data_IF_835642669860
#
_entry.id   IF_835642669860
#
_cell.length_a   1.000
_cell.length_b   1.000
_cell.length_c   1.000
_cell.angle_alpha   90.00
_cell.angle_beta   90.00
_cell.angle_gamma   90.00
#
_symmetry.space_group_name_H-M   'P 1'
#
loop_
_entity.id
_entity.type
_entity.pdbx_description
1 polymer ?
#
# COMPACT_ATOMS: atom_id res chain seq x y z
N UNK A 1 2.66 8.07 -25.21
CA UNK A 1 1.48 7.65 -24.17
C UNK A 1 1.76 6.00 -23.51
N UNK A 2 1.90 5.26 -24.15
CA UNK A 2 2.20 3.72 -23.73
C UNK A 2 3.91 3.41 -23.37
N UNK A 3 4.85 4.02 -24.31
CA UNK A 3 6.00 3.90 -24.01
C UNK A 3 6.27 4.64 -22.47
N UNK A 4 5.66 5.61 -22.19
CA UNK A 4 6.67 6.43 -21.19
C UNK A 4 5.32 5.31 -19.70
N UNK A 5 4.12 5.36 -20.04
CA UNK A 5 3.68 4.45 -19.14
C UNK A 5 4.26 2.84 -18.55
N UNK A 6 4.71 1.94 -19.36
CA UNK A 6 5.78 0.97 -19.94
C UNK A 6 7.03 1.38 -18.64
N UNK A 7 7.62 2.65 -18.90
CA UNK A 7 8.76 3.11 -18.61
C UNK A 7 8.38 3.38 -17.05
N UNK A 8 7.56 3.26 -16.48
CA UNK A 8 7.26 4.23 -14.71
C UNK A 8 6.78 2.62 -14.42
N UNK A 9 6.45 1.53 -15.16
CA UNK A 9 6.36 0.09 -15.18
C UNK A 9 7.56 -0.47 -14.32
N UNK A 10 8.54 -0.05 -15.20
CA UNK A 10 9.74 -1.21 -14.98
C UNK A 10 10.75 -0.10 -14.05
N UNK A 11 10.48 0.77 -14.39
CA UNK A 11 11.29 1.97 -12.89
C UNK A 11 10.60 1.53 -11.63
N UNK A 12 9.43 1.55 -11.71
CA UNK A 12 8.64 0.48 -10.12
C UNK A 12 9.69 -0.94 -10.17
N UNK A 13 9.51 -1.60 -10.84
CA UNK A 13 10.24 -2.90 -10.66
C UNK A 13 11.12 -3.09 -10.43
N UNK A 14 12.10 -2.27 -11.19
CA UNK A 14 13.94 -2.04 -10.56
C UNK A 14 13.82 -1.45 -9.07
N UNK A 15 13.34 -0.50 -8.48
CA UNK A 15 12.65 -0.18 -7.27
C UNK A 15 12.50 -1.18 -6.51
N UNK A 16 11.82 -2.29 -6.77
CA UNK A 16 11.29 -3.30 -5.99
C UNK A 16 12.35 -4.49 -5.81
N UNK A 17 13.16 -4.52 -7.09
CA UNK A 17 14.29 -5.69 -6.82
C UNK A 17 15.35 -4.90 -6.19
N UNK A 18 15.55 -3.85 -5.91
CA UNK A 18 16.61 -3.18 -5.34
C UNK A 18 15.74 -3.10 -3.70
N UNK A 19 14.90 -2.67 -3.42
CA UNK A 19 14.28 -2.79 -2.09
C UNK A 19 14.62 -4.24 -1.70
N UNK A 20 14.19 -5.08 -2.11
CA UNK A 20 14.47 -6.78 -1.98
C UNK A 20 15.51 -7.22 -1.92
N UNK A 21 16.80 -6.33 -2.45
CA UNK A 21 18.15 -6.55 -2.04
C UNK A 21 18.55 -6.29 -1.00
N UNK A 22 17.93 -4.94 -0.62
CA UNK A 22 18.65 -3.97 0.62
C UNK A 22 17.73 -5.24 1.73
N UNK A 23 16.55 -5.60 1.35
CA UNK A 23 15.96 -6.55 2.49
C UNK A 23 16.82 -7.78 3.02
N UNK A 24 17.74 -8.45 1.89
CA UNK A 24 18.05 -9.60 1.73
C UNK A 24 19.80 -9.33 2.93
N UNK A 25 20.00 -8.27 2.35
CA UNK A 25 21.02 -7.66 3.49
C UNK A 25 20.96 -7.34 4.76
N UNK A 26 19.68 -6.87 5.17
CA UNK A 26 18.55 -6.39 6.37
C UNK A 26 18.85 -8.24 7.14
N UNK A 27 18.90 -9.02 6.18
CA UNK A 27 18.51 -10.44 7.00
C UNK A 27 20.06 -11.39 7.06
N UNK A 28 20.82 -9.97 6.34
CA UNK A 28 22.42 -11.04 6.69
C UNK A 28 23.25 -11.43 6.03
N UNK A 29 22.40 -11.61 4.71
CA UNK A 29 23.20 -11.99 3.73
C UNK A 29 24.09 -11.41 2.93
N UNK A 30 25.39 -12.09 2.60
CA UNK A 30 26.72 -11.42 2.31
C UNK A 30 26.74 -11.12 0.56
N UNK A 31 26.28 -9.44 0.84
CA UNK A 31 25.74 -9.09 -0.74
C UNK A 31 26.57 -8.07 -1.41
N UNK A 32 26.71 -7.38 -1.94
CA UNK A 32 27.57 -6.75 -2.90
C UNK A 32 26.24 -4.77 -2.01
N UNK A 33 27.14 -4.08 -1.39
CA UNK A 33 26.30 -3.56 -0.57
C UNK A 33 26.50 -1.88 -1.50
N UNK A 34 25.52 -1.95 -2.42
CA UNK A 34 25.81 -0.49 -3.18
C UNK A 34 24.06 -0.70 -3.36
N UNK A 35 23.70 -0.80 -2.72
CA UNK A 35 22.36 -0.74 -2.17
C UNK A 35 22.37 -0.15 -0.65
N UNK A 36 22.15 -0.11 0.13
CA UNK A 36 22.15 0.18 1.71
C UNK A 36 20.70 -0.41 2.38
N UNK A 37 21.22 -1.25 3.32
CA UNK A 37 20.30 -2.49 3.85
C UNK A 37 19.16 -1.20 4.25
N UNK A 38 19.50 -0.06 5.19
CA UNK A 38 18.47 0.96 5.57
C UNK A 38 17.43 1.52 4.52
N UNK A 39 17.47 0.56 3.25
CA UNK A 39 16.45 1.96 2.66
C UNK A 39 15.54 0.81 1.99
N UNK A 40 15.56 -0.52 2.73
CA UNK A 40 14.40 -1.39 2.56
C UNK A 40 12.78 -0.85 2.49
N UNK A 41 12.74 -0.11 3.91
CA UNK A 41 11.50 0.22 3.45
C UNK A 41 10.60 1.23 2.78
N UNK A 42 11.95 2.39 2.60
CA UNK A 42 11.51 3.55 1.66
C UNK A 42 11.54 3.18 0.27
N UNK A 43 12.34 2.12 -0.04
CA UNK A 43 12.41 1.66 -1.45
C UNK A 43 11.18 1.10 -1.99
N UNK A 44 10.84 0.36 -1.24
CA UNK A 44 9.38 -0.44 -1.21
C UNK A 44 8.35 0.07 -0.70
N UNK A 45 8.03 0.71 -0.20
CA UNK A 45 6.89 1.77 0.24
C UNK A 45 6.75 3.05 -0.44
N UNK A 46 7.36 3.80 -0.37
CA UNK A 46 7.41 5.39 -0.80
C UNK A 46 8.00 5.25 -2.74
N UNK A 47 9.27 4.22 -2.96
CA UNK A 47 9.62 4.36 -4.11
C UNK A 47 8.28 3.22 -5.51
N UNK A 48 8.22 2.15 -4.72
CA UNK A 48 7.97 1.10 -5.56
C UNK A 48 6.25 1.47 -5.31
N UNK A 49 5.72 0.75 -4.28
CA UNK A 49 4.16 0.90 -4.48
C UNK A 49 3.84 1.99 -4.62
N UNK A 50 4.19 3.20 -4.29
CA UNK A 50 3.85 4.30 -4.29
C UNK A 50 3.59 4.75 -5.81
N UNK A 51 4.52 4.47 -6.47
CA UNK A 51 5.02 4.34 -8.06
C UNK A 51 3.83 3.72 -8.64
N UNK A 52 3.63 2.71 -8.29
CA UNK A 52 2.73 1.65 -9.23
C UNK A 52 1.12 2.04 -8.91
N UNK A 53 0.98 2.16 -7.56
CA UNK A 53 -0.35 2.84 -6.86
C UNK A 53 -0.48 3.79 -7.83
N UNK A 54 0.27 4.93 -7.94
CA UNK A 54 0.13 6.34 -8.50
C UNK A 54 -0.32 6.15 -10.41
N UNK A 55 0.44 5.14 -10.84
CA UNK A 55 0.55 4.82 -12.12
C UNK A 55 -0.80 4.12 -12.79
N UNK A 56 -1.37 3.56 -12.04
CA UNK A 56 -2.63 2.79 -11.88
C UNK A 56 -3.71 3.87 -11.85
N UNK A 57 -3.65 4.82 -10.46
CA UNK A 57 -4.42 5.93 -10.86
C UNK A 57 -4.49 6.45 -12.05
N UNK A 58 -3.30 7.33 -12.25
CA UNK A 58 -3.13 8.12 -13.52
C UNK A 58 -3.63 7.64 -14.75
N UNK A 59 -3.58 6.09 -14.87
CA UNK A 59 -4.06 5.38 -16.26
C UNK A 59 -5.51 5.21 -16.17
N UNK A 60 -6.14 5.30 -15.20
CA UNK A 60 -7.17 5.27 -14.70
C UNK A 60 -7.87 6.78 -14.95
N UNK A 61 -7.43 7.76 -14.55
CA UNK A 61 -8.18 9.25 -14.79
C UNK A 61 -7.98 9.90 -16.12
N UNK A 62 -6.63 9.79 -16.54
CA UNK A 62 -6.70 10.09 -18.00
C UNK A 62 -5.94 11.20 -18.06
N UNK A 63 -5.48 11.83 -17.39
CA UNK A 63 -5.39 13.37 -16.91
C UNK A 63 -3.59 13.38 -17.16
N UNK A 64 -3.24 14.28 -17.90
CA UNK A 64 -1.31 14.01 -17.55
C UNK A 64 -0.77 14.01 -16.83
N UNK A 65 -1.22 15.31 -15.69
CA UNK A 65 -1.02 16.48 -14.97
C UNK A 65 -0.83 14.87 -13.61
N UNK A 66 -1.90 14.05 -13.63
CA UNK A 66 -1.70 12.89 -12.76
C UNK A 66 -0.53 12.10 -12.93
N UNK A 67 0.37 12.21 -13.79
CA UNK A 67 1.26 11.33 -14.49
C UNK A 67 2.59 11.68 -13.15
N UNK A 68 2.50 13.26 -13.34
CA UNK A 68 3.79 13.91 -13.11
C UNK A 68 3.84 13.07 -11.16
N UNK A 69 2.53 12.33 -10.33
CA UNK A 69 3.41 11.98 -9.05
C UNK A 69 3.96 10.14 -9.21
N UNK A 70 3.57 9.44 -10.03
CA UNK A 70 4.21 8.40 -10.06
C UNK A 70 6.00 8.51 -10.60
N UNK A 71 5.82 9.61 -11.91
CA UNK A 71 7.32 10.33 -12.36
C UNK A 71 7.88 10.78 -11.16
N UNK A 72 7.95 11.56 -10.14
CA UNK A 72 8.35 11.95 -8.70
C UNK A 72 8.95 11.39 -7.91
N UNK A 73 7.58 10.09 -7.82
CA UNK A 73 8.02 9.29 -6.70
C UNK A 73 9.07 8.37 -7.45
N UNK A 74 9.31 7.58 -8.45
CA UNK A 74 9.71 6.57 -8.85
C UNK A 74 11.44 7.45 -8.76
N UNK A 75 11.32 9.07 -9.55
CA UNK A 75 12.71 9.63 -9.96
C UNK A 75 13.45 9.59 -7.98
N UNK A 76 12.62 10.40 -7.36
CA UNK A 76 13.22 10.42 -6.08
C UNK A 76 13.66 8.61 -5.08
N UNK A 77 13.45 7.58 -5.61
CA UNK A 77 13.78 6.31 -5.66
C UNK A 77 14.48 5.95 -5.99
N UNK A 78 15.43 6.55 -7.36
CA UNK A 78 15.95 6.03 -8.34
C UNK A 78 17.47 7.01 -7.17
N UNK A 79 17.09 8.38 -7.07
CA UNK A 79 18.17 9.14 -6.30
C UNK A 79 18.35 8.85 -5.44
N UNK A 80 17.74 8.24 -4.28
CA UNK A 80 17.80 7.19 -3.18
C UNK A 80 18.63 6.44 -3.58
N UNK A 81 18.28 5.71 -4.37
CA UNK A 81 19.60 3.94 -4.95
C UNK A 81 20.99 4.64 -5.29
N UNK A 82 21.09 5.62 -5.54
CA UNK A 82 22.47 6.10 -5.98
C UNK A 82 23.13 7.50 -5.52
N UNK A 83 22.32 8.08 -4.31
CA UNK A 83 23.27 9.08 -3.71
C UNK A 83 22.30 9.05 -1.96
N UNK A 84 22.22 8.17 -1.52
CA UNK A 84 21.53 7.51 -0.15
C UNK A 84 20.40 8.73 -0.25
N UNK A 85 19.83 9.04 0.89
CA UNK A 85 18.23 9.87 1.32
C UNK A 85 19.19 11.22 1.49
N UNK A 86 18.89 11.74 0.61
CA UNK A 86 19.25 12.94 0.23
C UNK A 86 18.13 14.54 0.53
N UNK A 87 18.60 15.16 0.83
CA UNK A 87 17.63 16.74 1.15
C UNK A 87 17.03 16.61 -0.21
N UNK A 88 17.45 16.78 -1.63
CA UNK A 88 16.65 16.87 -2.55
C UNK A 88 15.76 15.48 -2.77
N UNK A 89 16.09 14.39 -2.81
CA UNK A 89 15.50 13.21 -2.66
C UNK A 89 14.24 12.70 -2.10
N UNK A 90 14.23 13.25 -0.60
CA UNK A 90 12.90 14.00 0.56
C UNK A 90 12.31 14.78 -0.32
N UNK A 91 12.71 15.66 -0.80
CA UNK A 91 11.69 16.68 -1.47
C UNK A 91 10.67 16.52 -2.33
N UNK A 92 11.46 15.51 -3.39
CA UNK A 92 10.75 15.14 -4.62
C UNK A 92 9.98 14.03 -4.06
N UNK A 93 10.16 13.76 -3.36
CA UNK A 93 9.08 12.49 -2.37
C UNK A 93 7.68 13.37 -2.15
N UNK A 94 8.11 14.61 -1.10
CA UNK A 94 6.90 14.98 -0.81
C UNK A 94 6.43 15.70 -2.09
N UNK A 95 6.68 16.34 -2.78
CA UNK A 95 6.14 16.84 -4.09
C UNK A 95 5.47 15.97 -4.73
N UNK A 96 5.91 14.12 -5.09
CA UNK A 96 5.57 13.18 -5.79
C UNK A 96 3.95 12.79 -4.79
N UNK A 97 4.09 12.78 -3.65
CA UNK A 97 2.91 12.23 -2.71
C UNK A 97 1.87 13.37 -2.45
N UNK A 98 2.27 14.96 -2.51
CA UNK A 98 1.75 16.06 -2.84
C UNK A 98 0.79 15.68 -4.14
N UNK A 99 1.68 15.76 -5.24
CA UNK A 99 0.80 15.68 -6.94
C UNK A 99 -0.42 14.55 -6.75
N UNK A 100 -0.06 13.02 -5.71
CA UNK A 100 -0.80 11.80 -5.80
C UNK A 100 -2.19 12.23 -4.97
N UNK A 101 -1.68 13.23 -3.78
CA UNK A 101 -2.98 13.50 -2.80
C UNK A 101 -3.99 14.68 -3.47
N UNK A 102 -3.18 15.19 -4.18
CA UNK A 102 -3.92 16.22 -5.21
C UNK A 102 -4.81 15.91 -6.07
N UNK A 103 -4.36 14.40 -6.62
CA UNK A 103 -5.57 13.47 -7.69
C UNK A 103 -6.23 12.96 -6.90
N UNK A 104 -6.12 12.47 -5.85
CA UNK A 104 -7.06 11.55 -4.84
C UNK A 104 -8.10 12.56 -4.75
N UNK A 105 -7.78 13.70 -4.27
CA UNK A 105 -9.21 15.17 -4.17
C UNK A 105 -9.47 15.46 -5.27
N UNK A 106 -8.84 15.36 -6.37
CA UNK A 106 -9.73 15.68 -8.06
C UNK A 106 -10.62 14.36 -7.76
N UNK A 107 -10.16 12.98 -7.60
CA UNK A 107 -11.16 11.96 -8.15
C UNK A 107 -12.37 12.10 -6.70
N UNK A 108 -12.18 12.30 -5.62
CA UNK A 108 -13.44 13.06 -4.74
C UNK A 108 -14.14 14.06 -5.12
N UNK A 109 -13.31 14.77 -5.45
CA UNK A 109 -14.43 16.38 -5.86
C UNK A 109 -15.11 15.93 -6.92
N UNK A 110 -14.98 14.66 -8.31
CA UNK A 110 -15.37 14.40 -9.34
C UNK A 110 -16.30 13.05 -8.82
N UNK A 111 -16.58 12.96 -8.01
CA UNK A 111 -17.29 11.67 -7.18
C UNK A 111 -17.27 11.51 -5.65
N UNK A 112 -17.70 12.11 -4.93
CA UNK A 112 -18.55 12.73 -4.19
C UNK A 112 -18.61 10.91 -2.79
N UNK A 113 -18.02 10.18 -2.71
CA UNK A 113 -18.25 8.77 -2.98
C UNK A 113 -17.56 8.35 -1.40
N UNK A 114 -17.91 7.17 -0.70
CA UNK A 114 -16.84 6.80 0.40
C UNK A 114 -15.72 6.66 0.47
N UNK A 115 -15.63 5.62 -0.90
CA UNK A 115 -14.71 5.36 -1.47
C UNK A 115 -13.24 6.19 -1.69
N UNK A 116 -13.67 6.98 -2.53
CA UNK A 116 -12.47 7.69 -2.97
C UNK A 116 -12.12 8.81 -1.96
N UNK A 117 -13.34 9.13 -0.74
CA UNK A 117 -12.64 10.03 0.72
C UNK A 117 -11.94 9.41 1.11
N UNK A 118 -12.19 7.87 1.19
CA UNK A 118 -10.84 6.90 2.07
C UNK A 118 -9.76 6.60 1.28
N UNK A 119 -9.48 6.85 -0.11
CA UNK A 119 -8.60 6.88 -1.04
C UNK A 119 -7.60 8.07 -0.59
N UNK A 120 -8.17 8.96 -0.61
CA UNK A 120 -7.69 10.62 -0.22
C UNK A 120 -7.08 10.56 0.95
N UNK A 121 -7.71 9.97 2.27
CA UNK A 121 -6.89 10.20 3.22
C UNK A 121 -5.99 8.75 3.51
N UNK A 122 -5.97 7.85 3.02
CA UNK A 122 -4.49 7.03 2.36
C UNK A 122 -3.56 7.95 2.15
N UNK A 123 -4.10 8.90 0.62
CA UNK A 123 -3.46 9.51 -0.01
C UNK A 123 -2.33 10.64 1.05
N UNK A 124 -3.55 11.49 1.94
CA UNK A 124 -2.80 12.00 2.82
C UNK A 124 -1.93 11.80 4.09
N UNK A 125 -2.24 10.30 3.87
CA UNK A 125 -1.00 9.24 4.84
C UNK A 125 0.37 9.40 4.62
N UNK A 126 0.57 9.06 3.45
CA UNK A 126 1.79 9.02 2.70
C UNK A 126 2.43 10.59 1.99
N UNK A 127 1.54 11.66 2.25
CA UNK A 127 1.98 12.78 2.53
C UNK A 127 2.91 13.29 3.51
N UNK A 128 2.32 13.57 4.45
CA UNK A 128 2.02 13.15 5.85
C UNK A 128 3.60 12.42 6.15
N UNK A 129 3.40 11.62 5.85
CA UNK A 129 4.91 10.56 6.66
C UNK A 129 6.07 10.90 5.52
N UNK A 130 6.02 10.88 4.34
CA UNK A 130 7.38 11.88 3.77
C UNK A 130 7.57 12.98 4.65
N UNK A 131 6.68 13.95 4.53
CA UNK A 131 7.04 15.42 5.61
C UNK A 131 7.96 14.84 6.48
N UNK A 132 7.04 13.70 7.36
CA UNK A 132 7.40 13.61 9.03
C UNK A 132 8.52 12.26 8.85
N UNK A 133 8.99 12.01 7.88
CA UNK A 133 10.20 11.79 7.11
C UNK A 133 11.39 12.60 7.06
N UNK A 134 10.97 13.40 6.04
CA UNK A 134 12.09 14.73 5.90
C UNK A 134 12.42 15.45 6.90
N UNK A 135 11.81 15.52 7.88
CA UNK A 135 11.70 16.17 9.27
C UNK A 135 12.96 15.08 10.33
N UNK A 136 12.91 13.82 9.91
CA UNK A 136 14.20 13.02 10.67
C UNK A 136 13.06 12.68 12.01
N UNK A 137 11.47 12.44 12.09
CA UNK A 137 11.12 11.76 13.01
C UNK A 137 11.04 10.44 13.10
N UNK A 138 11.08 9.47 14.63
CA UNK A 138 11.34 8.05 14.61
C UNK A 138 10.45 7.49 13.02
N UNK A 139 11.31 6.22 12.53
CA UNK A 139 10.91 5.71 11.82
C UNK A 139 10.16 4.68 11.43
N UNK A 140 9.58 4.30 13.27
CA UNK A 140 8.12 3.70 13.66
C UNK A 140 7.14 4.11 14.14
N UNK A 141 7.04 5.68 13.68
CA UNK A 141 6.40 6.45 13.86
C UNK A 141 6.13 6.69 12.35
N UNK A 142 6.92 7.02 11.35
CA UNK A 142 6.72 7.19 9.77
C UNK A 142 6.33 5.99 8.91
N UNK A 143 6.66 4.81 9.73
CA UNK A 143 6.13 3.66 8.85
C UNK A 143 4.78 3.12 9.53
N UNK A 144 3.98 3.55 10.38
CA UNK A 144 2.91 3.45 10.67
C UNK A 144 1.77 4.15 9.60
N UNK A 145 2.11 5.68 9.25
CA UNK A 145 1.42 6.30 8.30
C UNK A 145 1.89 5.98 7.24
N UNK A 146 2.80 4.95 6.59
CA UNK A 146 3.33 4.22 5.59
C UNK A 146 2.01 3.05 5.24
N UNK A 147 1.84 2.27 6.01
CA UNK A 147 1.42 1.16 6.68
C UNK A 147 -0.35 1.72 6.05
N UNK A 148 -0.69 2.88 6.83
CA UNK A 148 -2.24 3.54 7.46
C UNK A 148 -2.67 3.93 5.46
N UNK A 149 -1.47 4.22 4.68
CA UNK A 149 -1.45 4.75 3.73
C UNK A 149 -2.04 3.60 2.75
N UNK A 150 -1.27 2.46 2.47
CA UNK A 150 -1.23 1.32 1.63
C UNK A 150 -2.64 0.53 2.32
N UNK A 151 -3.31 0.33 3.32
CA UNK A 151 -4.30 -0.14 4.07
C UNK A 151 -5.63 0.58 3.45
N UNK A 152 -5.71 2.22 3.72
CA UNK A 152 -6.51 3.01 3.52
C UNK A 152 -7.10 3.14 2.15
N UNK A 153 -5.78 3.09 1.01
CA UNK A 153 -5.73 2.97 -0.34
C UNK A 153 -6.86 1.56 -1.05
N UNK A 154 -6.20 0.44 -0.31
CA UNK A 154 -6.44 -0.83 -0.75
C UNK A 154 -8.09 -0.94 -0.24
N UNK A 155 -8.34 -0.88 0.99
CA UNK A 155 -9.67 -0.74 1.60
C UNK A 155 -10.90 -0.08 1.11
N UNK A 156 -10.31 1.17 0.50
CA UNK A 156 -10.84 2.05 -0.20
C UNK A 156 -11.48 1.13 -1.70
N UNK A 157 -10.94 0.97 -2.13
CA UNK A 157 -11.26 0.09 -3.90
C UNK A 157 -11.47 -1.07 -3.71
N UNK A 158 -11.28 -1.75 -2.44
CA UNK A 158 -11.85 -2.69 -2.15
C UNK A 158 -13.95 -2.47 -1.86
N UNK A 159 -13.85 -1.59 -1.48
CA UNK A 159 -15.06 -0.57 -0.97
C UNK A 159 -15.68 -0.23 -2.65
N UNK A 160 -15.26 0.10 -3.19
CA UNK A 160 -15.13 1.03 -4.77
C UNK A 160 -15.70 -0.22 -5.36
N UNK A 161 -15.03 -1.65 -5.57
CA UNK A 161 -15.45 -2.61 -6.71
C UNK A 161 -16.47 -3.44 -5.61
N UNK A 162 -16.40 -3.71 -4.44
CA UNK A 162 -17.85 -4.28 -4.11
C UNK A 162 -18.87 -3.44 -4.15
N UNK A 163 -18.81 -2.04 -4.22
CA UNK A 163 -20.03 -1.24 -4.53
C UNK A 163 -21.63 -1.64 -4.84
N UNK A 164 -21.64 -2.99 -6.00
CA UNK A 164 -23.15 -3.38 -6.21
C UNK A 164 -23.04 -4.41 -5.41
N UNK A 165 -22.21 -5.12 -4.65
CA UNK A 165 -22.61 -6.34 -3.61
C UNK A 165 -23.32 -5.14 -2.31
N UNK A 166 -24.81 -5.67 -2.17
CA UNK A 166 -25.93 -5.18 -1.06
C UNK A 166 -25.17 -5.30 0.04
N UNK A 167 -24.88 -4.03 0.79
CA UNK A 167 -24.56 -3.87 2.05
C UNK A 167 -25.62 -3.17 3.12
N UNK A 168 -25.70 -3.33 3.98
CA UNK A 168 -26.25 -2.78 5.55
C UNK A 168 -25.97 -1.52 5.74
N UNK A 169 -26.54 -0.76 6.09
CA UNK A 169 -26.30 0.56 6.55
C UNK A 169 -25.06 0.42 7.81
N UNK A 170 -25.46 -0.11 8.74
CA UNK A 170 -24.49 -0.66 9.31
C UNK A 170 -23.14 -1.02 9.44
N UNK A 171 -23.12 -1.70 7.93
CA UNK A 171 -21.69 -2.32 7.72
C UNK A 171 -20.74 -1.20 6.82
N UNK A 172 -21.36 -0.17 6.18
CA UNK A 172 -20.36 1.28 5.67
C UNK A 172 -20.13 2.07 6.85
N UNK A 173 -21.36 2.16 8.28
CA UNK A 173 -20.86 3.03 9.11
C UNK A 173 -20.00 2.57 9.89
N UNK A 174 -19.82 1.10 10.30
CA UNK A 174 -18.45 0.38 11.05
C UNK A 174 -17.06 0.66 10.07
N UNK A 175 -17.27 0.23 9.07
CA UNK A 175 -16.19 0.82 7.84
C UNK A 175 -15.29 2.12 8.41
N UNK A 176 -16.57 3.14 7.88
CA UNK A 176 -15.98 4.45 8.10
C UNK A 176 -15.60 4.60 9.46
N UNK A 177 -16.35 4.21 10.67
CA UNK A 177 -15.79 4.42 11.61
C UNK A 177 -14.42 4.36 12.15
N UNK A 178 -14.32 2.65 11.65
CA UNK A 178 -12.60 2.28 11.70
C UNK A 178 -11.95 2.96 10.64
N UNK A 179 -12.12 3.81 9.79
CA UNK A 179 -11.29 4.65 9.15
C UNK A 179 -11.26 5.59 9.98
N UNK A 180 -11.84 6.46 10.30
CA UNK A 180 -12.01 7.25 12.02
C UNK A 180 -11.08 6.82 12.91
N UNK A 181 -11.15 5.69 13.84
CA UNK A 181 -10.10 5.13 14.35
C UNK A 181 -8.54 5.15 13.78
N UNK A 182 -8.90 4.65 12.72
CA UNK A 182 -7.45 4.46 12.17
C UNK A 182 -6.65 6.41 11.81
N UNK A 183 -7.50 7.18 11.87
CA UNK A 183 -6.58 8.63 11.32
C UNK A 183 -6.40 9.19 12.49
N UNK A 184 -7.62 8.76 13.72
CA UNK A 184 -7.63 9.25 15.49
C UNK A 184 -6.20 8.81 15.76
N UNK A 185 -5.84 7.04 15.66
CA UNK A 185 -4.50 6.56 15.80
C UNK A 185 -3.30 7.29 15.58
N UNK A 186 -3.33 7.49 14.19
CA UNK A 186 -2.40 8.12 13.79
C UNK A 186 -2.03 9.42 13.87
N UNK A 187 -2.91 10.22 14.64
CA UNK A 187 -2.74 11.63 15.53
C UNK A 187 -2.31 11.44 16.37
N UNK A 188 -2.85 10.57 17.42
CA UNK A 188 -2.10 10.34 18.61
C UNK A 188 -1.35 9.25 18.68
N UNK A 189 -0.73 8.85 18.01
CA UNK A 189 1.08 8.45 17.41
C UNK A 189 2.00 9.19 17.23
N UNK A 190 1.62 10.52 17.19
CA UNK A 190 2.46 11.87 17.25
C UNK A 190 2.88 11.91 18.66
N UNK A 191 2.17 11.86 19.37
CA UNK A 191 2.02 12.38 21.04
C UNK A 191 2.83 11.17 22.08
N UNK A 192 1.88 10.04 21.45
CA UNK A 192 1.85 8.38 22.57
C UNK A 192 1.53 7.55 21.73
N UNK A 193 2.78 6.66 21.03
CA UNK A 193 3.49 6.22 19.69
C UNK A 193 2.62 4.58 20.41
N UNK A 194 2.40 4.41 21.69
CA UNK A 194 1.99 3.18 22.15
C UNK A 194 0.57 3.14 21.99
N UNK A 195 -0.08 4.01 22.46
CA UNK A 195 -1.90 4.16 22.25
C UNK A 195 -2.35 4.18 21.07
N UNK A 196 -1.49 5.07 20.29
CA UNK A 196 -1.64 5.72 18.82
C UNK A 196 -1.69 4.44 17.72
N UNK A 197 -0.79 3.29 18.24
CA UNK A 197 -0.41 2.12 17.18
C UNK A 197 -1.63 1.39 17.56
N UNK A 198 -1.28 0.97 18.87
CA UNK A 198 -3.04 0.24 19.33
C UNK A 198 -4.14 0.66 18.73
N UNK A 199 -4.76 2.40 18.27
CA UNK A 199 -5.93 2.67 18.19
C UNK A 199 -5.93 1.89 16.44
N UNK A 200 -4.83 1.97 15.59
CA UNK A 200 -4.31 1.69 14.15
C UNK A 200 -4.93 0.33 13.87
N UNK A 201 -4.11 -0.37 15.06
CA UNK A 201 -4.37 -1.72 15.07
C UNK A 201 -6.12 -2.32 15.39
N UNK A 202 -6.74 -1.58 16.27
CA UNK A 202 -7.80 -2.21 16.49
C UNK A 202 -8.66 -1.43 14.86
N UNK A 203 -8.11 -0.53 13.97
CA UNK A 203 -8.87 -0.20 13.21
C UNK A 203 -8.46 -1.42 11.85
N UNK A 204 -7.47 -1.99 12.01
CA UNK A 204 -6.96 -2.85 11.14
C UNK A 204 -7.90 -3.89 10.83
N UNK A 205 -7.99 -4.67 12.71
CA UNK A 205 -8.68 -5.42 12.79
C UNK A 205 -10.21 -5.59 12.35
N UNK A 206 -10.87 -4.61 12.69
CA UNK A 206 -12.10 -3.92 12.31
C UNK A 206 -12.20 -3.78 10.84
N UNK A 207 -11.13 -3.19 9.89
CA UNK A 207 -11.08 -3.44 8.34
C UNK A 207 -11.25 -5.00 7.99
N UNK A 208 -10.33 -5.62 8.24
CA UNK A 208 -10.06 -6.83 8.18
C UNK A 208 -11.20 -8.24 8.35
N UNK A 209 -11.82 -7.51 9.60
CA UNK A 209 -13.68 -8.51 9.80
C UNK A 209 -13.88 -8.28 8.93
N UNK A 210 -14.26 -6.82 8.71
CA UNK A 210 -15.23 -6.11 7.43
C UNK A 210 -15.36 -6.74 6.01
N UNK A 211 -14.34 -6.50 5.45
CA UNK A 211 -13.19 -7.12 4.27
C UNK A 211 -13.68 -8.30 4.40
N UNK A 212 -13.13 -9.31 5.17
CA UNK A 212 -13.72 -10.89 5.06
C UNK A 212 -14.90 -11.19 4.84
N UNK A 213 -16.48 -10.14 6.13
CA UNK A 213 -17.49 -10.21 5.79
C UNK A 213 -18.62 -10.05 4.21
N UNK A 214 -17.74 -8.84 4.11
CA UNK A 214 -18.82 -7.74 3.07
C UNK A 214 -18.17 -7.73 1.20
N UNK A 215 -16.60 -8.02 1.39
CA UNK A 215 -16.05 -7.91 0.18
C UNK A 215 -16.67 -9.60 -1.03
N UNK A 216 -16.72 -8.86 -1.83
CA UNK A 216 -16.83 -9.95 -3.07
C UNK A 216 -16.28 -11.29 -3.30
N UNK A 217 -14.98 -11.46 -2.51
CA UNK A 217 -13.87 -12.46 -2.58
C UNK A 217 -14.61 -13.82 -1.91
N UNK A 218 -15.70 -13.40 -1.05
CA UNK A 218 -16.67 -14.83 -0.70
C UNK A 218 -17.63 -14.99 -1.48
N UNK A 219 -17.92 -14.21 -2.31
CA UNK A 219 -18.67 -14.83 -3.34
C UNK A 219 -17.91 -15.31 -4.50
N UNK A 220 -16.72 -14.75 -5.43
CA UNK A 220 -15.97 -15.93 -6.14
C UNK A 220 -15.33 -16.53 -5.76
N UNK A 221 -15.10 -16.83 -4.63
CA UNK A 221 -14.60 -18.25 -4.35
C UNK A 221 -15.74 -19.35 -4.57
N UNK A 222 -16.07 -19.17 -5.08
CA UNK A 222 -17.35 -20.42 -5.63
C UNK A 222 -17.34 -20.33 -6.69
N UNK A 223 -16.79 -19.66 -7.55
CA UNK A 223 -16.53 -19.59 -9.34
C UNK A 223 -14.97 -20.25 -9.16
N UNK A 224 -14.84 -20.66 -10.41
CA UNK A 224 -13.32 -21.04 -11.00
C UNK A 224 -12.51 -20.23 -11.64
N UNK A 225 -11.16 -20.98 -12.08
CA UNK A 225 -10.37 -20.02 -13.14
C UNK A 225 -10.06 -19.04 -11.99
N UNK A 226 -9.46 -17.61 -12.69
CA UNK A 226 -8.91 -16.97 -12.38
C UNK A 226 -9.99 -15.97 -11.03
N UNK A 227 -11.16 -15.92 -11.48
CA UNK A 227 -11.84 -15.46 -9.92
C UNK A 227 -12.01 -16.48 -8.85
N UNK A 228 -11.68 -17.46 -8.58
CA UNK A 228 -11.11 -18.10 -7.71
C UNK A 228 -10.11 -18.25 -7.20
N UNK A 229 -8.96 -17.79 -7.86
CA UNK A 229 -7.42 -17.73 -7.41
C UNK A 229 -7.58 -15.93 -7.03
N UNK A 230 -8.00 -15.02 -7.46
CA UNK A 230 -8.51 -13.72 -6.54
C UNK A 230 -8.61 -13.55 -5.47
N UNK A 231 -10.04 -14.63 -5.60
CA UNK A 231 -10.65 -14.62 -4.01
C UNK A 231 -9.67 -15.27 -3.31
N UNK A 232 -8.97 -16.24 -2.78
CA UNK A 232 -7.82 -17.08 -2.24
C UNK A 232 -6.73 -15.92 -1.96
N UNK A 233 -6.45 -14.92 -2.81
CA UNK A 233 -5.37 -14.12 -2.89
C UNK A 233 -5.91 -13.20 -1.85
N UNK A 234 -6.99 -12.37 -1.89
CA UNK A 234 -7.82 -11.41 -1.37
C UNK A 234 -7.91 -11.69 -0.19
N UNK A 235 -8.75 -12.90 0.11
CA UNK A 235 -8.79 -13.72 1.60
C UNK A 235 -7.37 -13.84 2.68
N UNK A 236 -6.24 -14.84 1.56
CA UNK A 236 -4.93 -14.21 2.32
C UNK A 236 -4.60 -13.34 2.90
N UNK A 237 -4.87 -12.08 2.10
CA UNK A 237 -4.12 -10.45 2.73
C UNK A 237 -5.44 -10.00 3.95
N UNK A 238 -6.33 -10.39 3.56
CA UNK A 238 -7.21 -10.22 5.05
C UNK A 238 -6.58 -11.13 6.10
N UNK A 239 -6.50 -12.31 6.10
CA UNK A 239 -6.10 -12.90 7.33
C UNK A 239 -4.45 -12.20 7.69
N UNK A 240 -3.92 -11.75 7.09
CA UNK A 240 -2.48 -10.98 6.91
C UNK A 240 -2.29 -9.78 7.73
N UNK A 241 -4.05 -8.93 7.02
CA UNK A 241 -3.99 -7.22 7.70
C UNK A 241 -4.36 -8.09 9.52
N UNK A 242 -5.44 -8.95 9.34
CA UNK A 242 -5.43 -9.42 10.80
C UNK A 242 -4.38 -9.76 11.88
N UNK A 243 -3.62 -10.59 11.15
CA UNK A 243 -2.42 -10.73 11.90
C UNK A 243 -2.07 -9.66 12.61
N UNK A 244 -1.11 -8.52 11.45
CA UNK A 244 -0.95 -7.50 11.82
C UNK A 244 -1.00 -6.50 12.67
N UNK A 245 -2.99 -6.30 12.85
CA UNK A 245 -3.62 -5.77 13.73
C UNK A 245 -3.72 -6.33 15.31
N UNK A 246 -3.28 -7.46 14.86
CA UNK A 246 -3.53 -8.27 16.48
C UNK A 246 -2.77 -8.60 16.99
N UNK A 247 -1.03 -8.61 16.43
CA UNK A 247 0.39 -8.10 16.62
C UNK A 247 0.63 -6.79 17.57
N UNK A 248 0.19 -6.05 16.48
CA UNK A 248 0.21 -4.43 17.11
C UNK A 248 -0.74 -3.78 18.00
N UNK A 249 -2.00 -4.78 18.18
CA UNK A 249 -2.67 -4.81 19.37
C UNK A 249 -1.92 -5.12 20.83
N UNK A 250 -1.44 -6.52 20.65
CA UNK A 250 -1.24 -6.78 22.11
C UNK A 250 0.69 -6.41 22.15
N UNK A 251 1.30 -6.68 21.35
CA UNK A 251 3.21 -6.31 21.28
C UNK A 251 3.35 -4.43 21.27
N UNK A 252 2.27 -3.94 20.25
CA UNK A 252 2.50 -2.27 20.17
C UNK A 252 3.83 -1.89 18.90
N UNK A 253 4.11 -1.05 19.04
CA UNK A 253 5.14 -0.78 18.04
C UNK A 253 7.19 -1.02 18.87
N UNK A 254 7.60 -2.08 18.24
CA UNK A 254 8.56 -2.42 18.58
C UNK A 254 9.83 -1.36 18.11
N UNK A 255 10.98 -1.42 18.22
CA UNK A 255 12.12 -0.80 17.68
C UNK A 255 13.04 -1.40 17.08
N UNK A 256 12.84 -2.32 16.80
CA UNK A 256 13.92 -3.14 16.28
C UNK A 256 13.53 -4.97 15.96
N UNK A 257 14.45 -5.76 15.32
CA UNK A 257 14.39 -7.16 15.66
C UNK A 257 12.79 -7.64 15.44
N UNK A 258 12.53 -9.11 15.55
CA UNK A 258 11.20 -9.58 14.78
C UNK A 258 10.04 -9.14 15.23
N UNK A 259 9.78 -8.51 16.08
CA UNK A 259 8.68 -7.96 16.66
C UNK A 259 8.24 -6.59 16.16
N UNK A 260 9.63 -5.87 15.78
CA UNK A 260 9.10 -4.83 14.71
C UNK A 260 9.52 -5.16 12.88
N UNK A 261 9.74 -6.20 12.64
CA UNK A 261 9.49 -6.42 11.07
C UNK A 261 8.61 -7.39 10.90
N UNK A 262 8.21 -8.36 11.52
CA UNK A 262 6.65 -9.60 11.54
C UNK A 262 5.53 -8.91 11.32
N UNK A 263 5.01 -8.16 12.01
CA UNK A 263 3.80 -6.67 12.01
C UNK A 263 4.26 -6.34 10.79
N UNK A 264 4.48 -5.60 10.51
CA UNK A 264 5.49 -4.86 9.06
C UNK A 264 5.50 -5.76 8.24
N UNK A 265 5.76 -6.99 7.86
CA UNK A 265 5.71 -7.82 6.93
C UNK A 265 4.34 -8.46 6.28
N UNK A 266 3.44 -8.89 7.72
CA UNK A 266 2.39 -9.27 7.27
C UNK A 266 1.64 -8.18 6.95
N UNK A 267 1.87 -6.92 6.71
CA UNK A 267 1.14 -5.33 6.03
C UNK A 267 1.91 -5.83 5.02
N UNK A 268 2.97 -5.76 4.78
CA UNK A 268 3.41 -4.98 3.17
C UNK A 268 3.90 -6.04 2.41
N UNK A 269 4.19 -7.27 3.20
CA UNK A 269 4.27 -8.60 2.05
C UNK A 269 2.86 -9.62 2.89
N UNK A 270 2.30 -9.57 3.33
CA UNK A 270 1.18 -10.80 3.50
C UNK A 270 0.07 -10.19 3.10
N UNK A 271 -0.36 -8.93 3.50
CA UNK A 271 -1.46 -8.10 2.67
C UNK A 271 -0.91 -7.41 1.46
N UNK A 272 -0.19 -6.81 1.35
CA UNK A 272 -0.41 -5.84 0.40
C UNK A 272 0.11 -6.60 -1.32
N UNK A 273 1.21 -7.52 -1.13
CA UNK A 273 1.74 -8.08 -2.19
C UNK A 273 0.64 -9.48 -2.40
N UNK A 274 -0.31 -9.71 -1.50
CA UNK A 274 -1.44 -10.55 -2.11
C UNK A 274 -2.45 -9.73 -2.84
N UNK A 275 -2.76 -8.57 -2.18
CA UNK A 275 -3.14 -7.74 -3.17
C UNK A 275 -2.78 -7.27 -4.62
N UNK A 276 -1.46 -7.62 -4.21
CA UNK A 276 -0.81 -7.09 -5.98
C UNK A 276 -1.32 -7.98 -6.94
N UNK A 277 -0.87 -9.38 -6.38
CA UNK A 277 -1.09 -10.73 -6.83
C UNK A 277 -2.77 -10.87 -6.94
N UNK A 278 -3.73 -10.50 -6.56
CA UNK A 278 -4.98 -10.63 -6.44
C UNK A 278 -5.45 -9.83 -7.73
N UNK A 279 -4.77 -9.22 -8.23
CA UNK A 279 -4.93 -7.89 -8.98
C UNK A 279 -4.38 -7.73 -10.42
N UNK A 280 -2.72 -8.60 -10.08
CA UNK A 280 -2.18 -8.53 -11.84
C UNK A 280 -2.59 -9.21 -12.77
N UNK A 281 -3.46 -10.06 -12.94
CA UNK A 281 -4.58 -10.96 -13.96
C UNK A 281 -5.17 -10.03 -14.58
N UNK A 282 -5.69 -8.73 -13.44
CA UNK A 282 -6.56 -7.64 -14.44
C UNK A 282 -5.89 -6.29 -14.37
N UNK A 283 -4.78 -6.14 -13.82
CA UNK A 283 -3.76 -4.55 -14.45
C UNK A 283 -2.92 -4.56 -15.54
N UNK A 284 -2.35 -5.91 -15.39
CA UNK A 284 -1.33 -6.07 -15.98
C UNK A 284 -2.07 -6.10 -17.76
N UNK A 285 -2.17 -6.78 -18.08
CA UNK A 285 -3.55 -6.78 -19.35
C UNK A 285 -3.76 -4.92 -19.67
N UNK A 286 -4.50 -4.28 -18.24
CA UNK A 286 -4.89 -3.05 -18.62
C UNK A 286 -3.82 -2.01 -19.09
N UNK A 287 -2.65 -1.88 -18.60
CA UNK A 287 -1.79 -1.40 -18.16
C UNK A 287 -0.61 -1.62 -19.18
N UNK A 288 -0.38 -2.96 -19.85
CA UNK A 288 0.49 -3.29 -20.86
C UNK A 288 -0.22 -3.50 -22.36
N UNK A 289 -1.56 -3.89 -22.31
CA UNK A 289 -2.13 -3.76 -23.42
C UNK A 289 -2.10 -5.37 -23.80
N UNK A 290 -1.80 -6.24 -23.29
CA UNK A 290 -1.59 -8.18 -23.61
C UNK A 290 -2.49 -8.63 -22.92
N UNK A 291 -2.83 -10.00 -23.63
CA UNK A 291 -3.08 -10.58 -22.61
C UNK A 291 -2.48 -11.31 -22.14
N UNK A 292 -3.19 -11.94 -21.33
CA UNK A 292 -2.10 -12.62 -19.77
C UNK A 292 -3.56 -13.73 -19.72
N UNK A 293 -3.12 -15.17 -20.01
CA UNK A 293 -3.72 -16.23 -19.83
C UNK A 293 -3.56 -16.89 -19.04
N UNK A 294 -4.96 -17.51 -17.93
CA UNK A 294 -4.54 -17.74 -16.06
C UNK A 294 -3.61 -19.16 -16.42
N UNK A 295 -2.76 -19.27 -15.57
CA UNK A 295 -2.41 -20.78 -15.44
C UNK A 295 -2.37 -20.54 -14.03
N UNK A 296 -2.23 -22.15 -13.39
CA UNK A 296 -2.67 -22.91 -12.10
C UNK A 296 -0.88 -22.10 -12.07
N UNK A 297 0.10 -22.06 -12.28
CA UNK A 297 1.36 -21.63 -11.66
C UNK A 297 1.24 -20.49 -10.86
N UNK A 298 0.38 -19.45 -10.98
CA UNK A 298 -0.30 -18.09 -10.23
C UNK A 298 -0.18 -18.30 -9.11
N UNK A 299 -0.75 -19.43 -8.59
CA UNK A 299 -1.01 -19.72 -7.13
C UNK A 299 0.27 -20.40 -6.24
N UNK A 300 1.55 -20.00 -6.86
CA UNK A 300 2.97 -20.72 -6.05
C UNK A 300 2.76 -19.78 -4.93
N UNK A 301 3.07 -17.90 -5.91
CA UNK A 301 2.96 -16.89 -4.80
C UNK A 301 2.67 -17.18 -3.29
N UNK A 302 1.29 -17.76 -3.46
CA UNK A 302 0.44 -17.33 -2.59
C UNK A 302 1.01 -18.47 -1.13
N UNK A 303 1.19 -19.58 -1.53
CA UNK A 303 1.87 -20.30 -0.83
C UNK A 303 3.12 -20.31 -0.11
N UNK A 304 3.80 -19.52 -0.17
CA UNK A 304 5.36 -18.60 -0.12
C UNK A 304 5.24 -17.44 1.27
#
# INVERSE_FOLDING_TARGET
MLAFRVGLLISSVILMISGLWAGLLRLGWQLPTNVSAMQHGPLMVVAFFSTLIALERAVGVGKFWVYLAPLLLGLAGFLSLFLGTTALGLSIYILGSAIYLASAIYLFVLQKADFSFVMALGALSLFLANIFWAFALPLTTVVIFWASYLVLIITGERLELSRFVRKPKLAVQVFLASVVVNILGLVVSLFSQGLGVRLVALAFLVMAAWLLRYDIARINLKRSGVYRFMALALLAAYFWLAVAGLWFLVVGMAQAGPNYDAPLHAIFVGFVFSMVFAHAPVIFPAVLKLKIEFSKILYAPLVL
#
